data_IF_460494607637
#
_entry.id   IF_460494607637
#
_cell.length_a   1.000
_cell.length_b   1.000
_cell.length_c   1.000
_cell.angle_alpha   90.00
_cell.angle_beta   90.00
_cell.angle_gamma   90.00
#
_symmetry.space_group_name_H-M   'P 1'
#
loop_
_entity.id
_entity.type
_entity.pdbx_description
1 polymer ?
#
# COMPACT_ATOMS: atom_id res chain seq x y z
N UNK A 1 10.59 -11.81 -8.44
CA UNK A 1 9.06 -12.03 -8.90
C UNK A 1 8.61 -11.37 -7.25
N UNK A 2 8.12 -10.70 -7.58
CA UNK A 2 7.10 -9.79 -6.34
C UNK A 2 5.49 -9.93 -7.07
N UNK A 3 4.68 -9.65 -6.07
CA UNK A 3 3.32 -9.65 -6.48
C UNK A 3 2.39 -8.68 -5.51
N UNK A 4 1.79 -8.07 -5.35
CA UNK A 4 1.24 -7.59 -4.65
C UNK A 4 -0.56 -8.35 -4.83
N UNK A 5 -1.24 -9.20 -3.47
CA UNK A 5 -2.09 -9.57 -3.63
C UNK A 5 -3.36 -8.95 -2.58
N UNK A 6 -4.03 -8.59 -3.38
CA UNK A 6 -5.55 -8.41 -2.32
C UNK A 6 -6.64 -9.27 -2.21
N UNK A 7 -6.60 -9.96 -1.37
CA UNK A 7 -7.48 -11.46 -1.31
C UNK A 7 -9.09 -10.91 -1.02
N UNK A 8 -9.92 -11.80 -1.37
CA UNK A 8 -11.28 -11.02 -1.08
C UNK A 8 -11.44 -11.11 0.34
N UNK A 9 -12.46 -10.82 0.95
CA UNK A 9 -13.34 -9.96 2.53
C UNK A 9 -12.42 -11.24 3.23
N UNK A 10 -11.84 -11.03 4.28
CA UNK A 10 -11.17 -11.56 5.26
C UNK A 10 -10.10 -12.77 4.82
N UNK A 11 -9.51 -12.42 3.39
CA UNK A 11 -8.37 -13.20 3.34
C UNK A 11 -6.94 -12.62 3.44
N UNK A 12 -6.92 -11.91 3.56
CA UNK A 12 -5.85 -11.03 3.57
C UNK A 12 -5.26 -10.35 2.22
N UNK A 13 -4.30 -9.13 2.86
CA UNK A 13 -3.95 -8.96 1.36
C UNK A 13 -2.34 -8.75 1.96
N UNK A 14 -1.33 -8.34 0.99
CA UNK A 14 0.03 -8.40 1.22
C UNK A 14 1.11 -8.35 0.29
N UNK A 15 2.27 -8.24 0.07
CA UNK A 15 3.15 -8.26 -0.82
C UNK A 15 4.29 -9.50 -0.58
N UNK A 16 4.37 -10.37 -2.12
CA UNK A 16 5.10 -11.52 -1.78
C UNK A 16 6.46 -11.01 -3.11
N UNK A 17 7.51 -11.33 -2.09
CA UNK A 17 8.82 -10.90 -2.97
C UNK A 17 9.78 -12.34 -3.11
N UNK A 18 10.08 -12.96 -4.23
CA UNK A 18 10.65 -14.30 -4.08
C UNK A 18 10.28 -15.67 -3.01
N UNK A 19 8.63 -15.62 -3.00
CA UNK A 19 7.89 -16.72 -2.29
C UNK A 19 6.58 -16.82 -3.38
N UNK A 20 6.79 -18.46 -3.13
CA UNK A 20 5.15 -18.91 -4.10
C UNK A 20 3.97 -19.13 -3.61
N UNK A 21 3.76 -18.88 -1.80
CA UNK A 21 2.88 -18.68 -1.48
C UNK A 21 2.33 -17.27 -1.40
N UNK A 22 0.90 -17.04 -1.26
CA UNK A 22 0.41 -15.58 -1.28
C UNK A 22 0.67 -15.55 0.47
N UNK A 23 0.60 -14.35 0.59
CA UNK A 23 1.24 -13.70 1.93
C UNK A 23 -0.15 -13.59 2.64
N UNK A 24 -0.04 -13.75 4.08
CA UNK A 24 -1.03 -13.58 4.78
C UNK A 24 -0.74 -12.41 5.74
N UNK A 25 -0.44 -11.72 4.96
CA UNK A 25 -0.05 -10.02 5.73
C UNK A 25 -1.10 -9.06 5.73
N UNK A 26 -1.62 -8.58 6.84
CA UNK A 26 -2.47 -7.78 6.97
C UNK A 26 -2.44 -6.46 6.13
N UNK A 27 -3.14 -5.57 5.23
CA UNK A 27 -3.04 -4.61 4.94
C UNK A 27 -3.98 -4.17 5.58
N UNK A 28 -3.65 -2.54 6.27
CA UNK A 28 -4.74 -1.55 6.90
C UNK A 28 -4.85 -0.28 5.67
N UNK A 29 -6.37 -0.28 5.42
CA UNK A 29 -6.19 0.89 4.97
C UNK A 29 -7.81 1.34 5.60
N UNK A 30 -7.72 2.27 5.90
CA UNK A 30 -9.53 2.85 6.51
C UNK A 30 -9.27 4.27 7.25
N UNK A 31 -10.04 5.05 7.35
CA UNK A 31 -10.04 6.03 8.40
C UNK A 31 -11.10 5.99 9.70
N UNK A 32 -11.09 7.28 10.50
CA UNK A 32 -11.65 7.49 11.82
C UNK A 32 -12.39 9.09 11.38
N UNK A 33 -13.67 9.59 11.91
CA UNK A 33 -13.88 10.96 12.15
C UNK A 33 -14.09 10.94 13.66
N UNK A 34 -12.97 12.51 13.94
CA UNK A 34 -13.03 12.58 15.14
C UNK A 34 -12.81 11.01 16.57
N UNK A 35 -13.90 11.07 16.93
CA UNK A 35 -13.75 9.52 18.08
C UNK A 35 -14.75 8.37 18.05
N UNK A 36 -15.44 8.46 16.40
CA UNK A 36 -16.04 7.21 16.13
C UNK A 36 -15.24 6.02 16.24
N UNK A 37 -15.97 5.23 16.04
CA UNK A 37 -15.24 3.62 15.28
C UNK A 37 -14.53 3.72 14.20
N UNK A 38 -13.15 3.65 14.02
CA UNK A 38 -12.48 3.32 12.66
C UNK A 38 -12.80 2.37 11.74
N UNK A 39 -12.84 3.10 10.62
CA UNK A 39 -13.74 1.93 10.13
C UNK A 39 -12.47 1.55 8.61
N UNK A 40 -12.33 -0.16 8.42
CA UNK A 40 -11.50 -0.41 7.63
C UNK A 40 -12.09 -1.20 6.15
N UNK A 41 -10.68 -1.50 4.93
CA UNK A 41 -11.56 -2.27 4.16
C UNK A 41 -10.93 -4.00 4.59
N UNK A 42 -11.68 -4.54 4.06
CA UNK A 42 -11.48 -5.76 4.36
C UNK A 42 -10.74 -6.49 3.93
N UNK A 43 -9.18 -6.22 4.40
CA UNK A 43 -8.00 -7.04 3.72
C UNK A 43 -7.32 -7.52 4.81
N UNK A 44 -7.59 -7.35 6.19
CA UNK A 44 -7.11 -7.84 7.23
C UNK A 44 -7.54 -9.28 7.37
N UNK A 45 -7.32 -10.48 7.43
CA UNK A 45 -7.68 -11.31 7.72
C UNK A 45 -8.57 -11.75 9.23
N UNK A 46 -8.26 -10.93 9.88
CA UNK A 46 -8.51 -10.70 11.64
C UNK A 46 -8.06 -12.07 11.82
N UNK A 47 -7.22 -13.02 11.79
CA UNK A 47 -6.86 -13.73 12.16
C UNK A 47 -5.49 -13.34 13.37
N UNK A 48 -5.44 -14.22 15.13
CA UNK A 48 -5.16 -13.81 15.80
C UNK A 48 -3.34 -14.11 15.01
N UNK A 49 -2.90 -13.06 14.86
CA UNK A 49 -1.50 -13.41 14.08
C UNK A 49 -0.86 -13.23 15.87
N UNK A 50 0.36 -14.34 16.50
CA UNK A 50 0.98 -14.50 17.12
C UNK A 50 1.50 -13.64 18.34
N UNK A 51 0.82 -13.28 19.27
CA UNK A 51 0.76 -12.37 19.70
C UNK A 51 1.88 -12.28 21.02
N UNK A 52 2.69 -13.55 21.05
CA UNK A 52 3.40 -13.86 21.89
C UNK A 52 4.57 -13.04 22.35
N UNK A 53 5.05 -12.50 21.41
CA UNK A 53 6.38 -11.65 21.53
C UNK A 53 6.05 -10.02 22.08
N UNK A 54 4.62 -9.20 21.73
CA UNK A 54 4.13 -7.90 21.91
C UNK A 54 3.38 -7.72 22.76
N UNK A 55 3.05 -8.95 23.97
CA UNK A 55 2.77 -9.16 25.19
C UNK A 55 3.92 -9.13 25.96
N UNK A 56 5.08 -9.90 25.73
CA UNK A 56 6.16 -10.02 26.47
C UNK A 56 6.77 -8.72 26.88
N UNK A 57 7.07 -7.57 25.24
CA UNK A 57 7.84 -6.46 25.57
C UNK A 57 7.17 -5.23 25.88
N UNK A 58 5.90 -5.25 25.24
CA UNK A 58 4.58 -4.10 26.14
C UNK A 58 4.22 -4.08 27.73
N UNK A 59 3.98 -5.27 28.05
CA UNK A 59 3.76 -5.40 29.52
C UNK A 59 2.15 -5.14 29.47
N UNK A 60 1.78 -4.92 28.69
CA UNK A 60 0.36 -4.91 28.44
C UNK A 60 0.36 -6.48 28.15
N UNK A 61 -1.47 -7.03 28.57
CA UNK A 61 -1.93 -8.42 28.55
C UNK A 61 -2.27 -8.42 27.08
N UNK A 62 -2.17 -9.57 26.29
CA UNK A 62 -2.53 -9.80 25.07
C UNK A 62 -3.98 -9.57 24.80
N UNK A 63 -5.00 -9.53 25.93
CA UNK A 63 -6.07 -9.11 25.96
C UNK A 63 -6.41 -7.81 25.35
N UNK A 64 -5.53 -7.26 25.47
CA UNK A 64 -5.57 -5.57 25.06
C UNK A 64 -5.48 -5.42 23.77
N UNK A 65 -4.41 -6.07 23.13
CA UNK A 65 -4.69 -6.10 21.72
C UNK A 65 -5.46 -6.35 21.18
N UNK A 66 -5.90 -7.82 21.18
CA UNK A 66 -6.91 -8.20 20.80
C UNK A 66 -7.94 -7.42 21.03
N UNK A 67 -8.62 -6.59 21.62
CA UNK A 67 -9.49 -5.38 21.79
C UNK A 67 -9.32 -4.58 21.09
N UNK A 68 -8.17 -3.94 21.15
CA UNK A 68 -8.00 -2.82 19.83
C UNK A 68 -8.38 -3.24 18.37
N UNK A 69 -7.84 -4.48 18.45
CA UNK A 69 -8.42 -4.80 17.00
C UNK A 69 -9.94 -5.45 16.57
N UNK A 70 -10.48 -5.43 17.94
CA UNK A 70 -11.88 -6.19 17.70
C UNK A 70 -13.03 -4.46 17.94
N UNK A 71 -12.03 -3.50 17.88
CA UNK A 71 -12.88 -1.66 18.10
C UNK A 71 -13.03 -1.65 17.03
N UNK A 72 -11.75 -2.08 15.73
CA UNK A 72 -12.53 -1.26 14.38
C UNK A 72 -13.37 -2.06 13.57
N UNK A 73 -14.19 -1.40 13.38
CA UNK A 73 -15.16 -1.98 12.54
C UNK A 73 -14.77 -1.94 11.02
N UNK A 74 -15.11 -2.87 10.50
CA UNK A 74 -14.77 -3.61 8.75
C UNK A 74 -16.36 -2.88 8.02
N UNK A 75 -16.49 -2.08 6.69
CA UNK A 75 -17.33 -1.75 6.16
C UNK A 75 -17.84 -3.37 5.64
N UNK A 76 -19.20 -2.86 5.68
CA UNK A 76 -20.07 -4.51 4.74
C UNK A 76 -19.81 -3.82 3.54
N UNK A 77 -20.08 -5.14 3.18
CA UNK A 77 -19.78 -5.42 1.46
C UNK A 77 -20.77 -4.52 1.02
N UNK A 78 -21.56 -3.92 1.69
CA UNK A 78 -22.67 -2.86 0.80
C UNK A 78 -22.47 -1.14 1.18
N UNK A 79 -21.73 -1.23 1.68
CA UNK A 79 -21.33 0.36 2.21
C UNK A 79 -19.56 0.44 0.85
N UNK A 80 -18.79 -0.67 0.42
CA UNK A 80 -18.19 -0.54 -0.68
C UNK A 80 -18.09 -1.05 -2.17
N UNK A 81 -18.19 0.08 -2.73
CA UNK A 81 -18.18 -0.25 -4.18
C UNK A 81 -16.76 -0.57 -4.87
N UNK A 82 -16.72 -1.76 -5.14
CA UNK A 82 -15.14 -2.24 -6.00
C UNK A 82 -15.60 -2.25 -7.34
N UNK A 83 -14.64 -1.67 -8.09
CA UNK A 83 -14.30 -1.34 -9.55
C UNK A 83 -13.22 -1.83 -10.45
N UNK A 84 -13.28 -2.61 -11.29
CA UNK A 84 -12.32 -3.29 -11.95
C UNK A 84 -11.86 -2.27 -13.06
N UNK A 85 -10.63 -1.97 -13.52
CA UNK A 85 -10.37 -0.83 -14.35
C UNK A 85 -9.20 -2.24 -15.11
N UNK A 86 -8.80 -1.96 -16.49
CA UNK A 86 -7.53 -2.78 -16.94
C UNK A 86 -6.54 -2.33 -16.42
N UNK A 87 -5.80 -0.84 -15.93
CA UNK A 87 -5.13 -0.30 -15.50
C UNK A 87 -5.08 -0.96 -13.92
N UNK A 88 -5.83 -1.75 -13.14
CA UNK A 88 -5.96 -2.29 -11.78
C UNK A 88 -7.23 -1.95 -11.20
N UNK A 89 -7.40 -1.64 -9.55
CA UNK A 89 -8.75 -1.56 -9.01
C UNK A 89 -9.10 -0.46 -8.18
N UNK A 90 -10.27 -0.44 -7.55
CA UNK A 90 -10.54 0.61 -6.54
C UNK A 90 -11.74 0.21 -5.91
N UNK A 91 -11.66 0.46 -4.54
CA UNK A 91 -12.65 0.36 -3.76
C UNK A 91 -13.26 1.48 -3.21
N UNK A 92 -14.02 1.85 -2.93
CA UNK A 92 -14.77 3.63 -3.02
C UNK A 92 -15.84 2.67 -1.97
N UNK A 93 -15.70 3.78 -0.50
CA UNK A 93 -17.00 4.18 0.32
C UNK A 93 -17.43 5.71 0.18
N UNK A 94 -18.54 5.64 1.04
CA UNK A 94 -18.93 7.61 1.17
C UNK A 94 -17.77 8.34 1.66
N UNK A 95 -16.89 7.99 2.19
CA UNK A 95 -15.63 9.25 2.15
C UNK A 95 -14.42 8.68 2.17
N UNK A 96 -14.21 7.71 1.80
CA UNK A 96 -12.70 7.11 1.37
C UNK A 96 -12.69 6.06 -0.12
N UNK A 97 -11.86 6.34 -0.92
CA UNK A 97 -11.27 5.70 -2.16
C UNK A 97 -10.02 5.11 -1.96
N UNK A 98 -9.83 4.13 -2.14
CA UNK A 98 -8.58 3.57 -2.59
C UNK A 98 -8.31 2.63 -3.94
N UNK A 99 -7.38 2.98 -4.61
CA UNK A 99 -6.99 2.63 -5.87
C UNK A 99 -5.88 2.07 -6.12
N UNK A 100 -5.00 0.98 -6.80
CA UNK A 100 -4.11 0.28 -7.22
C UNK A 100 -3.87 0.75 -8.66
N UNK A 101 -2.87 0.98 -9.05
CA UNK A 101 -2.36 1.08 -10.81
C UNK A 101 -1.33 0.12 -10.78
N UNK A 102 -1.71 -1.00 -11.54
CA UNK A 102 -0.27 -2.02 -12.05
C UNK A 102 -0.67 -1.44 -13.60
N UNK A 103 1.19 -0.99 -13.78
CA UNK A 103 1.21 -0.52 -15.00
C UNK A 103 1.42 -1.89 -16.09
N UNK A 104 0.66 -1.72 -17.31
CA UNK A 104 0.98 -2.56 -18.29
C UNK A 104 1.78 -1.96 -19.64
N UNK A 105 2.33 -1.20 -19.19
CA UNK A 105 3.53 -0.77 -20.44
C UNK A 105 3.99 -1.71 -21.25
N UNK A 106 4.20 -0.74 -22.53
CA UNK A 106 5.53 -2.01 -23.53
C UNK A 106 6.07 -2.33 -22.65
N UNK A 107 6.97 -3.65 -22.74
CA UNK A 107 7.43 -4.04 -22.12
C UNK A 107 8.48 -3.85 -23.32
N UNK A 108 9.65 -3.28 -23.13
CA UNK A 108 10.86 -2.84 -24.32
C UNK A 108 11.56 -4.50 -24.53
N UNK A 109 12.36 -4.70 -25.72
CA UNK A 109 13.56 -5.55 -25.88
C UNK A 109 14.64 -5.40 -24.92
N UNK A 110 15.33 -5.52 -23.83
CA UNK A 110 15.75 -5.44 -22.80
C UNK A 110 17.51 -5.67 -23.45
N UNK A 111 17.36 -5.93 -24.96
CA UNK A 111 18.99 -5.59 -25.36
C UNK A 111 18.97 -4.66 -26.22
N UNK A 112 17.78 -3.76 -26.60
CA UNK A 112 17.70 -2.45 -27.36
C UNK A 112 17.10 -1.41 -26.54
N UNK A 113 16.85 -1.45 -25.39
CA UNK A 113 17.16 -0.25 -24.41
C UNK A 113 18.01 -0.24 -23.35
N UNK A 114 18.18 0.82 -23.09
CA UNK A 114 18.87 1.38 -22.31
C UNK A 114 19.22 2.63 -21.86
N UNK A 115 19.48 2.97 -20.17
CA UNK A 115 19.52 4.73 -19.79
C UNK A 115 18.03 4.62 -18.99
N UNK A 116 17.01 6.11 -18.82
CA UNK A 116 16.24 5.61 -18.18
C UNK A 116 14.67 5.15 -18.83
N UNK A 117 14.53 4.94 -19.92
CA UNK A 117 14.04 4.34 -20.47
C UNK A 117 13.80 2.72 -20.02
N UNK A 118 14.45 1.97 -19.68
CA UNK A 118 14.92 1.24 -19.69
C UNK A 118 14.91 0.82 -17.82
N UNK A 119 15.12 2.11 -16.81
CA UNK A 119 14.91 2.39 -15.87
C UNK A 119 13.45 2.64 -15.61
N UNK A 120 12.25 3.29 -16.33
CA UNK A 120 11.49 3.31 -15.96
C UNK A 120 10.29 2.13 -16.75
N UNK A 121 10.83 1.18 -17.12
CA UNK A 121 10.00 -0.02 -17.95
C UNK A 121 10.14 -1.07 -17.07
N UNK A 122 11.67 -1.33 -16.38
CA UNK A 122 11.72 -2.17 -15.45
C UNK A 122 11.52 -1.94 -13.79
N UNK A 123 11.03 -0.88 -13.88
CA UNK A 123 10.62 -0.66 -12.50
C UNK A 123 9.92 -1.28 -11.12
N UNK A 124 10.15 -1.97 -10.35
CA UNK A 124 9.40 -3.12 -9.42
C UNK A 124 9.29 -2.15 -8.47
N UNK A 125 7.76 -1.61 -8.96
CA UNK A 125 6.88 -0.64 -8.01
C UNK A 125 5.69 -0.66 -8.72
N UNK A 126 4.26 0.34 -8.20
CA UNK A 126 3.23 0.36 -8.11
C UNK A 126 2.75 1.36 -7.59
N UNK A 127 1.68 2.23 -8.19
CA UNK A 127 1.54 3.23 -7.87
C UNK A 127 -0.30 2.83 -6.89
N UNK A 128 -0.15 3.54 -6.06
CA UNK A 128 -1.84 3.59 -5.19
C UNK A 128 -1.94 4.70 -5.14
N UNK A 129 -3.40 5.00 -5.10
CA UNK A 129 -3.94 6.39 -4.78
C UNK A 129 -5.01 6.21 -3.40
N UNK A 130 -4.70 6.46 -2.40
CA UNK A 130 -5.72 7.07 -1.36
C UNK A 130 -6.30 8.37 -1.20
N UNK A 131 -7.51 8.59 -1.22
CA UNK A 131 -8.49 10.04 -1.41
C UNK A 131 -9.48 9.81 0.16
N UNK A 132 -9.36 10.76 0.79
CA UNK A 132 -10.52 10.86 1.68
C UNK A 132 -11.58 12.35 1.66
N UNK A 133 -12.91 11.96 1.81
CA UNK A 133 -13.48 13.30 1.89
C UNK A 133 -13.99 13.44 3.21
N UNK A 134 -14.06 14.51 3.56
CA UNK A 134 -14.63 14.90 4.80
C UNK A 134 -14.73 16.61 4.95
N UNK A 135 -16.29 16.54 3.66
CA UNK A 135 -16.48 18.25 3.29
C UNK A 135 -17.76 18.15 4.21
N UNK A 136 -18.48 17.08 4.75
CA UNK A 136 -19.96 17.15 5.42
C UNK A 136 -19.30 16.72 6.99
N UNK A 137 -18.10 16.58 6.95
CA UNK A 137 -17.17 16.29 8.12
C UNK A 137 -17.35 17.71 9.53
N UNK A 138 -17.97 17.44 10.59
CA UNK A 138 -17.35 18.67 11.67
C UNK A 138 -16.32 18.67 12.71
N UNK A 139 -15.19 17.40 12.28
CA UNK A 139 -14.18 17.17 13.10
C UNK A 139 -13.36 16.27 12.11
N UNK A 140 -11.99 16.77 12.75
CA UNK A 140 -10.76 15.81 12.41
C UNK A 140 -11.18 14.60 11.30
N UNK A 141 -10.62 14.34 10.35
CA UNK A 141 -10.55 12.64 10.01
C UNK A 141 -9.39 12.72 10.21
N UNK A 142 -9.17 11.24 10.31
CA UNK A 142 -7.96 10.17 10.78
C UNK A 142 -7.62 9.34 9.69
N UNK A 143 -6.62 9.04 8.57
CA UNK A 143 -6.89 8.10 7.49
C UNK A 143 -5.39 7.02 8.01
N UNK A 144 -5.71 5.99 7.51
CA UNK A 144 -4.79 4.68 7.67
C UNK A 144 -4.35 3.99 6.26
N UNK A 145 -2.69 4.20 6.16
CA UNK A 145 -2.52 3.04 5.48
C UNK A 145 -1.15 2.29 5.72
N UNK A 146 -1.63 0.72 5.80
CA UNK A 146 -0.43 0.30 6.69
C UNK A 146 -0.76 -1.48 6.96
N UNK A 147 1.22 -1.59 6.81
CA UNK A 147 1.35 -2.76 6.17
C UNK A 147 1.96 -3.80 7.59
N UNK A 148 1.82 -4.78 7.63
CA UNK A 148 2.55 -5.91 8.78
C UNK A 148 3.89 -6.10 7.87
N UNK A 149 4.78 -6.88 8.85
CA UNK A 149 5.91 -7.14 8.45
C UNK A 149 7.13 -6.38 7.90
N UNK A 150 6.53 -4.52 8.42
CA UNK A 150 7.48 -3.64 8.35
C UNK A 150 8.11 -3.20 9.45
N UNK A 151 9.65 -3.20 9.11
CA UNK A 151 10.69 -2.82 10.27
C UNK A 151 11.34 -1.45 10.83
N UNK A 152 11.16 -0.75 9.34
CA UNK A 152 11.96 0.62 9.29
C UNK A 152 10.96 1.54 9.24
N UNK A 153 10.83 2.85 9.23
CA UNK A 153 10.68 4.31 8.55
C UNK A 153 11.64 4.41 7.82
N UNK A 154 11.23 5.10 6.54
CA UNK A 154 11.89 5.14 5.52
C UNK A 154 12.78 6.83 5.74
N UNK A 155 11.67 7.83 6.40
CA UNK A 155 12.35 9.36 6.60
C UNK A 155 13.98 9.14 7.68
N UNK A 156 14.03 8.20 8.10
CA UNK A 156 15.83 8.13 8.86
C UNK A 156 16.92 7.71 8.01
N UNK A 157 16.43 7.02 6.80
CA UNK A 157 17.09 6.84 5.93
C UNK A 157 17.65 7.70 5.03
N UNK A 158 16.43 8.31 4.74
CA UNK A 158 15.94 9.41 3.20
C UNK A 158 16.83 10.94 3.58
N UNK A 159 16.56 11.09 4.91
CA UNK A 159 16.67 12.43 6.18
C UNK A 159 15.56 13.09 5.73
N UNK A 160 14.40 12.28 5.59
CA UNK A 160 12.65 12.99 4.98
C UNK A 160 12.73 13.18 3.63
N UNK A 161 13.70 13.05 3.00
CA UNK A 161 13.19 13.12 1.84
C UNK A 161 11.84 12.17 1.28
N UNK A 162 11.86 10.90 1.64
CA UNK A 162 10.22 10.19 1.92
C UNK A 162 10.03 10.05 2.92
N UNK A 163 8.44 9.98 3.22
CA UNK A 163 7.99 9.47 4.04
C UNK A 163 7.03 8.08 4.22
N UNK A 164 7.51 6.93 4.82
CA UNK A 164 7.15 6.03 4.61
C UNK A 164 7.51 4.78 5.27
N UNK A 165 7.66 3.33 4.81
CA UNK A 165 7.79 2.55 5.65
C UNK A 165 8.43 1.60 4.74
N UNK A 166 9.30 0.69 5.36
CA UNK A 166 10.00 -0.39 4.96
C UNK A 166 10.07 -1.85 5.27
N UNK A 167 10.63 -2.81 5.10
CA UNK A 167 10.54 -4.47 5.61
C UNK A 167 11.58 -5.04 5.19
N UNK A 168 12.80 -4.82 6.11
CA UNK A 168 14.02 -5.18 6.18
C UNK A 168 14.72 -5.10 4.58
N UNK A 169 14.84 -3.61 3.75
CA UNK A 169 15.28 -3.54 2.67
C UNK A 169 14.30 -4.67 1.17
N UNK A 170 13.29 -5.10 1.58
CA UNK A 170 12.63 -6.40 0.28
C UNK A 170 11.95 -5.42 0.00
N UNK A 171 10.84 -5.08 0.66
CA UNK A 171 9.71 -3.78 0.26
C UNK A 171 9.82 -3.10 0.85
N UNK A 172 8.47 -2.05 0.57
CA UNK A 172 8.30 -0.44 0.83
C UNK A 172 7.33 0.33 0.58
N UNK A 173 6.81 0.83 1.07
CA UNK A 173 5.60 2.08 0.61
C UNK A 173 6.38 3.24 0.85
N UNK A 174 5.72 4.73 0.05
CA UNK A 174 6.56 5.95 0.56
C UNK A 174 5.53 6.96 -0.42
N UNK A 175 5.62 7.72 0.17
CA UNK A 175 4.68 9.53 -0.20
C UNK A 175 5.77 10.38 -0.36
N UNK A 176 5.64 11.20 -1.01
CA UNK A 176 6.81 12.68 -0.55
C UNK A 176 6.10 13.21 0.33
N UNK A 177 7.12 14.01 1.18
CA UNK A 177 6.60 14.66 2.26
C UNK A 177 5.61 15.31 2.46
N UNK A 178 4.58 15.56 3.34
CA UNK A 178 3.69 16.46 3.29
C UNK A 178 3.34 16.34 4.86
N UNK A 179 3.22 17.60 5.72
CA UNK A 179 2.85 18.11 6.74
C UNK A 179 1.59 17.23 7.29
N UNK A 180 0.68 16.91 7.10
CA UNK A 180 -0.61 16.48 7.32
C UNK A 180 -0.34 14.79 7.87
N UNK A 181 0.61 14.25 7.15
CA UNK A 181 0.79 12.89 7.07
C UNK A 181 2.55 12.80 8.03
N UNK A 182 2.35 11.82 8.74
CA UNK A 182 2.95 11.28 9.72
C UNK A 182 3.45 9.50 9.34
N UNK A 183 4.89 8.79 9.80
CA UNK A 183 5.09 7.80 10.19
C UNK A 183 4.72 7.06 11.78
N UNK A 184 4.23 5.99 11.49
CA UNK A 184 3.70 5.08 12.71
C UNK A 184 3.60 3.61 12.08
N UNK A 185 4.32 3.38 13.79
CA UNK A 185 4.90 1.96 14.19
C UNK A 185 4.56 1.60 15.02
N UNK A 186 3.69 0.32 15.41
CA UNK A 186 3.36 -0.39 16.49
C UNK A 186 3.31 -1.75 16.17
N UNK A 187 2.82 -2.25 17.49
CA UNK A 187 2.41 -3.68 17.66
C UNK A 187 1.31 -4.02 17.40
N UNK A 188 -0.07 -2.88 17.13
CA UNK A 188 -0.98 -2.59 16.49
C UNK A 188 -1.09 -1.19 15.97
N UNK A 189 -0.41 -0.88 14.54
CA UNK A 189 -0.65 0.49 13.62
C UNK A 189 -1.99 0.84 13.26
N UNK A 190 -2.63 -0.05 13.70
CA UNK A 190 -4.43 0.45 14.24
C UNK A 190 -4.67 1.18 15.80
N UNK A 191 -4.08 0.50 16.70
CA UNK A 191 -4.06 1.76 18.10
C UNK A 191 -3.13 2.47 17.94
N UNK A 192 -2.05 2.58 16.68
CA UNK A 192 -1.03 3.62 17.42
C UNK A 192 -1.76 5.04 16.39
N UNK A 193 -2.46 4.28 15.03
CA UNK A 193 -2.68 5.57 14.36
C UNK A 193 -4.34 6.43 15.21
N UNK A 194 -5.08 5.83 15.48
CA UNK A 194 -6.22 6.44 15.96
C UNK A 194 -6.43 6.84 17.45
N UNK A 195 -5.55 5.68 18.36
CA UNK A 195 -5.64 6.30 19.60
C UNK A 195 -4.69 6.26 20.27
N UNK A 196 -2.84 7.08 19.92
CA UNK A 196 -1.70 7.21 20.46
C UNK A 196 -1.60 8.57 19.84
N UNK A 197 -1.04 9.36 20.70
CA UNK A 197 0.10 10.24 20.25
C UNK A 197 1.75 9.53 19.91
N UNK A 198 2.10 9.11 20.23
CA UNK A 198 3.28 8.64 20.05
C UNK A 198 3.38 7.57 18.72
N UNK A 199 4.25 7.57 17.84
CA UNK A 199 3.85 6.75 16.81
C UNK A 199 5.20 5.46 15.97
N UNK A 200 6.33 5.82 16.69
CA UNK A 200 7.22 4.94 16.63
C UNK A 200 7.98 4.16 17.86
N UNK A 201 7.24 2.90 17.65
CA UNK A 201 7.93 1.42 18.28
C UNK A 201 8.50 0.65 17.50
N UNK A 202 9.58 1.34 17.28
CA UNK A 202 11.15 0.02 16.53
C UNK A 202 11.79 -1.03 16.63
N UNK A 203 10.66 -1.74 17.89
CA UNK A 203 10.56 -2.96 17.82
C UNK A 203 9.30 -3.80 17.05
N UNK A 204 8.81 -2.89 16.77
CA UNK A 204 7.19 -3.57 16.40
C UNK A 204 7.17 -4.24 14.61
N UNK A 205 6.55 -4.61 14.54
CA UNK A 205 6.27 -5.16 12.84
C UNK A 205 4.92 -4.80 12.05
N UNK A 206 4.10 -3.66 12.52
CA UNK A 206 3.39 -2.99 11.92
C UNK A 206 3.73 -1.69 11.68
N UNK A 207 3.65 -1.04 10.53
CA UNK A 207 4.07 -0.20 10.29
C UNK A 207 3.17 0.98 9.21
N UNK A 208 2.51 2.05 9.33
CA UNK A 208 1.85 2.57 8.26
C UNK A 208 1.87 4.04 8.68
N UNK A 209 1.42 5.09 7.28
CA UNK A 209 1.19 6.33 7.37
C UNK A 209 0.16 7.08 8.53
N UNK A 210 -0.05 7.27 9.04
CA UNK A 210 -1.28 8.22 9.52
C UNK A 210 -1.26 10.17 8.55
N UNK A 211 -2.69 9.97 8.49
CA UNK A 211 -3.34 11.24 7.42
C UNK A 211 -3.99 11.63 8.37
N UNK A 212 -3.98 13.37 8.31
CA UNK A 212 -4.79 14.12 8.87
C UNK A 212 -5.69 15.12 8.17
N UNK A 213 -6.96 14.78 7.96
CA UNK A 213 -8.07 15.54 6.90
C UNK A 213 -8.70 16.83 7.95
N UNK A 214 -8.66 18.04 7.77
CA UNK A 214 -9.27 18.57 8.17
C UNK A 214 -10.88 18.21 8.19
N UNK A 215 -11.53 18.97 9.12
CA UNK A 215 -13.58 19.18 8.71
C UNK A 215 -13.45 20.19 7.34
N UNK A 216 -14.60 20.02 6.79
CA UNK A 216 -14.84 20.24 5.44
C UNK A 216 -13.74 20.34 4.41
N UNK A 217 -13.18 19.40 4.09
CA UNK A 217 -11.56 19.71 3.31
C UNK A 217 -11.80 18.12 2.74
N UNK A 218 -10.82 17.62 1.16
CA UNK A 218 -10.52 16.67 0.70
C UNK A 218 -9.21 16.33 0.51
N UNK A 219 -8.67 15.45 0.56
CA UNK A 219 -7.43 15.06 0.40
C UNK A 219 -7.40 14.05 -0.73
N UNK A 220 -5.80 13.64 -1.03
CA UNK A 220 -5.58 12.84 -1.83
C UNK A 220 -4.00 12.57 -2.35
N UNK A 221 -3.83 11.50 -1.90
CA UNK A 221 -2.12 10.87 -1.56
C UNK A 221 -2.10 9.99 -2.56
N UNK A 222 -0.92 9.92 -2.89
CA UNK A 222 -0.38 8.96 -4.46
C UNK A 222 0.63 8.19 -3.23
N UNK A 223 0.48 7.05 -3.51
CA UNK A 223 1.64 5.92 -2.38
C UNK A 223 2.10 5.38 -3.72
N UNK A 224 3.32 5.34 -3.73
CA UNK A 224 4.60 4.20 -3.87
C UNK A 224 4.87 3.00 -3.31
N UNK A 225 4.58 1.89 -3.62
CA UNK A 225 4.63 0.78 -3.27
C UNK A 225 5.58 -0.01 -4.22
N UNK A 226 6.85 -0.41 -3.80
CA UNK A 226 8.01 -0.63 -4.74
C UNK A 226 8.48 -2.11 -4.09
N UNK A 227 9.52 -3.07 -4.56
CA UNK A 227 10.17 -3.96 -4.01
C UNK A 227 11.39 -3.93 -4.44
N UNK A 228 12.42 -4.36 -4.11
CA UNK A 228 14.17 -4.71 -4.14
C UNK A 228 14.82 -5.63 -3.26
N UNK A 229 15.19 -6.18 -4.25
CA UNK A 229 16.41 -7.43 -3.54
C UNK A 229 17.12 -7.83 -4.55
N UNK A 230 18.79 -7.50 -4.30
CA UNK A 230 19.53 -7.90 -4.73
C UNK A 230 19.68 -9.38 -4.58
N UNK A 231 21.40 -9.65 -5.42
CA UNK A 231 21.91 -10.83 -5.25
C UNK A 231 20.70 -12.16 -6.56
N UNK A 232 21.42 -13.31 -6.05
CA UNK A 232 21.14 -14.45 -7.15
C UNK A 232 20.00 -14.75 -7.19
N UNK A 233 18.35 -14.73 -8.23
CA UNK A 233 17.55 -15.18 -8.34
C UNK A 233 17.62 -17.08 -7.93
N UNK A 234 16.09 -17.12 -7.43
CA UNK A 234 15.79 -19.15 -7.39
C UNK A 234 15.83 -19.85 -8.68
N UNK A 235 16.32 -18.98 -9.66
CA UNK A 235 15.83 -19.64 -11.03
C UNK A 235 16.53 -20.78 -11.05
N UNK A 236 17.64 -21.54 -10.24
CA UNK A 236 19.00 -22.69 -10.41
C UNK A 236 19.89 -22.11 -11.50
N UNK A 237 19.62 -20.84 -11.76
CA UNK A 237 20.91 -20.49 -12.44
C UNK A 237 21.50 -19.03 -12.04
N UNK A 238 22.90 -18.84 -12.05
CA UNK A 238 23.73 -17.58 -11.44
C UNK A 238 23.02 -16.25 -11.73
N UNK A 239 21.60 -15.71 -11.81
CA UNK A 239 21.13 -14.65 -12.00
C UNK A 239 20.76 -13.59 -11.43
N UNK A 240 21.04 -12.36 -11.63
CA UNK A 240 19.62 -11.17 -10.62
C UNK A 240 18.74 -11.29 -11.20
N UNK A 241 17.71 -10.35 -10.59
CA UNK A 241 16.86 -9.41 -11.32
C UNK A 241 17.20 -8.21 -11.91
N UNK A 242 16.69 -8.36 -13.33
CA UNK A 242 17.31 -7.26 -14.11
C UNK A 242 17.44 -5.31 -13.48
N UNK A 243 16.39 -5.21 -13.00
CA UNK A 243 16.09 -4.46 -12.76
C UNK A 243 17.17 -3.59 -11.62
N UNK A 244 17.46 -5.05 -11.04
CA UNK A 244 19.23 -4.59 -10.10
C UNK A 244 20.35 -3.33 -10.92
N UNK A 245 20.44 -3.68 -12.32
CA UNK A 245 21.25 -2.87 -13.30
C UNK A 245 21.11 -1.43 -12.87
N UNK A 246 19.10 -0.87 -12.50
CA UNK A 246 19.00 0.58 -12.61
C UNK A 246 18.73 1.05 -11.42
N UNK A 247 18.66 0.24 -10.45
CA UNK A 247 18.04 0.94 -9.16
C UNK A 247 18.93 0.51 -8.21
N UNK A 248 19.37 1.33 -6.98
CA UNK A 248 20.26 0.90 -6.00
C UNK A 248 19.91 -0.01 -4.48
N UNK A 249 18.77 0.64 -4.38
CA UNK A 249 17.64 0.17 -3.41
C UNK A 249 17.01 0.10 -3.43
N UNK A 250 15.47 0.08 -2.43
CA UNK A 250 14.42 0.23 -2.31
C UNK A 250 13.90 1.93 -2.64
N UNK A 251 14.90 2.60 -1.84
CA UNK A 251 14.46 4.18 -1.77
C UNK A 251 14.60 4.48 -3.08
N UNK A 252 15.82 4.41 -3.63
CA UNK A 252 15.80 4.99 -4.86
C UNK A 252 14.69 4.08 -5.93
N UNK A 253 14.03 2.97 -5.73
CA UNK A 253 12.75 1.94 -6.34
C UNK A 253 11.75 3.40 -6.31
N UNK A 254 11.08 3.47 -4.92
CA UNK A 254 10.65 4.29 -4.61
C UNK A 254 10.48 6.08 -4.99
N UNK A 255 11.18 6.59 -4.77
CA UNK A 255 11.49 8.01 -5.02
C UNK A 255 11.38 7.87 -6.41
N UNK A 256 11.64 7.06 -7.48
CA UNK A 256 11.58 7.36 -9.32
C UNK A 256 10.07 6.52 -9.40
N UNK A 257 9.66 5.93 -8.88
CA UNK A 257 8.26 5.48 -8.60
C UNK A 257 7.38 6.86 -8.70
N UNK A 258 7.52 7.76 -7.46
CA UNK A 258 6.85 9.49 -6.86
C UNK A 258 7.09 10.32 -8.13
N UNK A 259 8.59 10.22 -8.66
CA UNK A 259 8.85 11.12 -9.60
C UNK A 259 8.34 11.23 -10.78
N UNK A 260 7.70 10.15 -11.36
CA UNK A 260 7.24 9.41 -12.77
C UNK A 260 5.94 9.37 -12.36
N UNK A 261 4.81 9.87 -11.32
CA UNK A 261 3.89 9.30 -11.10
C UNK A 261 2.94 10.15 -11.90
N UNK A 262 2.57 11.72 -12.80
CA UNK A 262 1.86 12.05 -13.45
C UNK A 262 2.07 10.89 -15.06
N UNK A 263 3.43 10.64 -15.24
CA UNK A 263 3.38 9.79 -16.69
C UNK A 263 2.25 8.43 -16.44
N UNK A 264 2.87 8.30 -15.34
CA UNK A 264 2.51 6.71 -15.00
C UNK A 264 1.00 6.51 -14.40
N UNK A 265 -0.24 7.67 -14.06
CA UNK A 265 -1.35 7.42 -13.95
C UNK A 265 -2.13 7.79 -15.28
N UNK A 266 -0.84 8.78 -16.60
CA UNK A 266 -1.72 8.85 -18.00
C UNK A 266 -1.57 7.85 -18.32
N UNK A 267 -0.66 6.79 -18.33
CA UNK A 267 -0.57 5.60 -19.09
C UNK A 267 -1.56 4.93 -18.78
N UNK A 268 -1.95 4.63 -16.76
CA UNK A 268 -3.20 3.94 -16.85
C UNK A 268 -4.14 4.40 -17.62
N UNK A 269 -4.36 5.69 -17.36
CA UNK A 269 -5.60 6.52 -18.06
C UNK A 269 -6.29 5.98 -19.63
N UNK A 270 -4.74 6.08 -20.29
CA UNK A 270 -4.65 5.53 -21.46
C UNK A 270 -5.51 3.81 -21.52
N UNK A 271 -5.00 3.28 -21.08
CA UNK A 271 -5.37 1.48 -20.84
C UNK A 271 -6.55 1.70 -20.48
N UNK A 272 -7.31 2.19 -19.54
CA UNK A 272 -8.96 2.13 -19.25
C UNK A 272 -9.64 3.14 -20.40
N UNK A 273 -9.30 3.74 -20.45
CA UNK A 273 -9.85 4.51 -21.87
C UNK A 273 -9.82 3.68 -23.13
N UNK A 274 -8.51 2.70 -23.13
CA UNK A 274 -8.85 1.78 -24.80
C UNK A 274 -9.83 1.06 -24.51
N UNK A 275 -10.04 0.43 -23.01
CA UNK A 275 -10.62 -0.66 -23.06
C UNK A 275 -12.47 -0.24 -22.63
N UNK A 276 -12.77 0.81 -22.46
CA UNK A 276 -13.91 1.48 -22.48
C UNK A 276 -14.68 2.11 -23.73
N UNK A 277 -13.56 2.43 -24.49
CA UNK A 277 -13.88 2.70 -26.36
C UNK A 277 -14.08 1.36 -27.08
N UNK A 278 -13.77 0.14 -27.00
CA UNK A 278 -13.39 -0.93 -27.64
C UNK A 278 -14.15 -1.48 -28.30
N UNK A 279 -15.79 -0.78 -27.65
CA UNK A 279 -17.28 -1.31 -28.20
C UNK A 279 -17.44 -3.04 -27.66
N UNK A 280 -16.46 -3.81 -26.43
CA UNK A 280 -16.90 -4.78 -26.08
C UNK A 280 -17.83 -4.69 -25.46
N UNK A 281 -18.45 -5.91 -24.58
CA UNK A 281 -19.25 -5.77 -24.07
C UNK A 281 -18.79 -5.90 -22.41
N UNK A 282 -19.79 -5.47 -21.44
CA UNK A 282 -19.45 -5.20 -20.29
C UNK A 282 -18.51 -6.26 -19.63
N UNK A 283 -19.38 -7.59 -19.79
CA UNK A 283 -18.86 -8.88 -19.41
C UNK A 283 -17.09 -9.33 -20.38
N UNK A 284 -17.18 -8.94 -21.30
CA UNK A 284 -15.61 -8.86 -21.94
C UNK A 284 -14.74 -8.27 -21.87
N UNK A 285 -14.91 -6.69 -21.61
CA UNK A 285 -14.29 -5.91 -20.66
C UNK A 285 -13.86 -6.29 -19.03
N UNK A 286 -14.66 -6.74 -18.75
CA UNK A 286 -14.43 -7.41 -16.74
C UNK A 286 -13.68 -8.54 -17.33
N UNK A 287 -13.73 -9.59 -18.18
CA UNK A 287 -12.79 -10.61 -18.04
C UNK A 287 -11.61 -9.88 -18.95
N UNK A 288 -11.15 -9.23 -19.47
CA UNK A 288 -10.19 -8.52 -20.03
C UNK A 288 -8.91 -8.03 -19.08
N UNK A 289 -9.70 -7.15 -18.08
CA UNK A 289 -9.57 -6.47 -17.02
C UNK A 289 -9.05 -7.04 -16.13
N UNK A 290 -9.51 -8.73 -15.79
CA UNK A 290 -9.29 -9.97 -14.91
C UNK A 290 -8.02 -10.66 -15.41
N UNK A 291 -7.51 -10.67 -16.68
CA UNK A 291 -6.70 -11.32 -16.86
C UNK A 291 -5.40 -11.21 -16.95
#
# INVERSE_FOLDING_TARGET
YASFVLGRMERGAGVVVGNVRPPERGLFVGYRVGHEEPHLLPFSSGRKYGLGSAAYFSGESSQNIDENYKKARRFNPEEIERQIYFSGEEWRSKSMGFRIYSFFGEVPDPALVSGAVARSAFRPSILLRLSFDNCDGKDEMTGLFGMQGIRRPLSDSTNGALLGMASNDCFGFAINPAADVEEVMDWSVINATFNCNHSLCRLASEGGLRFRIPAHSRAEYIIALGVYRDGITTSGRRACAYYTCFFEDLEDVLESALDETEESLCKAKKLDDLLESSGLSEDRCFLIAQA
#
